data_IF_968489677731
#
_entry.id   IF_968489677731
#
_cell.length_a   1.000
_cell.length_b   1.000
_cell.length_c   1.000
_cell.angle_alpha   90.00
_cell.angle_beta   90.00
_cell.angle_gamma   90.00
#
_symmetry.space_group_name_H-M   'P 1'
#
loop_
_entity.id
_entity.type
_entity.pdbx_description
1 polymer ?
#
# COMPACT_ATOMS: atom_id res chain seq x y z
N UNK A 1 8.44 21.22 -25.79
CA UNK A 1 7.96 22.30 -25.25
C UNK A 1 7.38 22.06 -24.05
N UNK A 2 7.62 23.43 -23.59
CA UNK A 2 7.19 23.63 -22.09
C UNK A 2 5.52 23.72 -21.88
N UNK A 3 5.12 22.91 -20.99
CA UNK A 3 3.83 22.60 -20.36
C UNK A 3 2.95 23.98 -19.30
N UNK A 4 2.12 24.25 -19.95
CA UNK A 4 1.51 25.34 -19.33
C UNK A 4 0.52 24.80 -17.80
N UNK A 5 1.04 25.67 -16.64
CA UNK A 5 0.13 25.27 -15.84
C UNK A 5 -1.30 25.25 -15.94
N UNK A 6 -2.38 24.85 -15.31
CA UNK A 6 -3.77 24.58 -14.95
C UNK A 6 -4.30 26.24 -14.46
N UNK A 7 -4.81 26.85 -14.94
CA UNK A 7 -5.63 28.09 -14.10
C UNK A 7 -6.09 27.95 -12.69
N UNK A 8 -6.19 28.69 -12.18
CA UNK A 8 -7.24 28.16 -10.67
C UNK A 8 -8.73 28.39 -11.21
N UNK A 9 -9.22 27.54 -10.02
CA UNK A 9 -10.73 27.96 -10.01
C UNK A 9 -11.23 29.31 -8.88
N UNK A 10 -11.93 29.89 -9.48
CA UNK A 10 -12.52 31.14 -8.80
C UNK A 10 -13.56 30.80 -7.29
N UNK A 11 -13.08 31.64 -6.40
CA UNK A 11 -14.12 31.41 -5.19
C UNK A 11 -14.70 31.66 -4.93
N UNK A 12 -16.14 31.43 -5.12
CA UNK A 12 -17.44 31.24 -4.75
C UNK A 12 -18.10 32.04 -2.78
N UNK A 13 -18.77 32.82 -3.10
CA UNK A 13 -19.37 33.93 -1.76
C UNK A 13 -20.84 33.58 -1.81
N UNK A 14 -21.40 33.16 -0.85
CA UNK A 14 -23.23 32.83 -0.80
C UNK A 14 -23.95 31.17 -1.15
N UNK A 15 -25.08 31.16 -0.08
CA UNK A 15 -25.42 30.34 0.18
C UNK A 15 -25.52 29.07 -0.78
N UNK A 16 -25.16 27.87 -1.25
CA UNK A 16 -25.16 26.93 -2.39
C UNK A 16 -24.34 27.62 -3.40
N UNK A 17 -22.91 28.40 -2.98
CA UNK A 17 -22.03 28.59 -3.81
C UNK A 17 -21.04 27.39 -4.38
N UNK A 18 -20.88 27.25 -6.02
CA UNK A 18 -19.77 26.22 -6.41
C UNK A 18 -18.81 27.10 -6.64
N UNK A 19 -17.32 26.80 -6.28
CA UNK A 19 -16.40 27.04 -6.66
C UNK A 19 -15.81 26.28 -7.87
N UNK A 20 -14.69 27.04 -8.62
CA UNK A 20 -14.47 26.96 -9.85
C UNK A 20 -13.56 25.78 -9.80
N UNK A 21 -13.48 24.54 -10.77
CA UNK A 21 -12.67 24.19 -10.95
C UNK A 21 -11.21 24.24 -11.06
N UNK A 22 -10.15 23.77 -10.97
CA UNK A 22 -8.89 24.27 -11.45
C UNK A 22 -8.65 23.61 -12.94
N UNK A 23 -7.67 24.27 -13.64
CA UNK A 23 -7.36 23.95 -15.36
C UNK A 23 -6.41 22.63 -15.33
N UNK A 24 -6.44 21.76 -16.10
CA UNK A 24 -5.79 20.60 -16.54
C UNK A 24 -4.40 21.58 -16.67
N UNK A 25 -3.65 20.75 -16.19
CA UNK A 25 -1.95 20.62 -16.69
C UNK A 25 -1.66 20.16 -18.47
N UNK A 26 -1.65 21.76 -18.92
CA UNK A 26 -1.69 20.90 -20.65
C UNK A 26 -0.09 20.24 -20.89
N UNK A 27 -0.30 19.79 -21.98
CA UNK A 27 0.80 18.65 -22.60
C UNK A 27 2.15 18.92 -22.32
N UNK A 28 3.09 18.16 -21.64
CA UNK A 28 4.47 18.43 -21.37
C UNK A 28 4.94 18.73 -19.81
N UNK A 29 4.93 18.16 -19.10
CA UNK A 29 4.64 18.17 -17.55
C UNK A 29 4.09 19.96 -16.70
N UNK A 30 3.03 19.69 -17.21
CA UNK A 30 2.28 20.83 -17.01
C UNK A 30 1.48 20.63 -15.45
N UNK A 31 1.73 21.24 -14.36
CA UNK A 31 0.78 20.91 -13.06
C UNK A 31 -0.24 21.16 -13.07
N UNK A 32 -1.76 20.91 -13.02
CA UNK A 32 -3.15 21.31 -12.53
C UNK A 32 -3.08 22.18 -11.98
N UNK A 33 -4.19 23.02 -11.99
CA UNK A 33 -4.54 24.04 -10.83
C UNK A 33 -4.93 23.74 -10.17
N UNK A 34 -5.38 24.47 -9.00
CA UNK A 34 -5.89 24.61 -7.81
C UNK A 34 -7.87 25.09 -8.17
N UNK A 35 -7.93 23.88 -7.05
CA UNK A 35 -9.63 24.52 -7.28
C UNK A 35 -10.31 25.44 -6.15
N UNK A 36 -11.47 25.89 -6.96
CA UNK A 36 -11.51 27.37 -6.07
C UNK A 36 -12.66 27.51 -4.82
N UNK A 37 -12.31 27.68 -3.82
CA UNK A 37 -13.12 27.81 -2.60
C UNK A 37 -14.54 27.77 -2.72
N UNK A 38 -15.30 27.62 -1.69
CA UNK A 38 -16.81 27.91 -1.25
C UNK A 38 -17.03 27.82 -0.39
N UNK A 39 -17.93 29.43 0.24
CA UNK A 39 -18.18 29.76 1.27
C UNK A 39 -19.89 29.99 1.15
N UNK A 40 -20.62 29.09 1.74
CA UNK A 40 -21.87 28.90 2.81
C UNK A 40 -22.27 27.77 2.68
N UNK A 41 -23.52 27.56 3.80
CA UNK A 41 -24.21 26.48 4.03
C UNK A 41 -24.65 25.83 2.34
N UNK A 42 -24.60 24.42 2.33
CA UNK A 42 -24.67 23.43 0.96
C UNK A 42 -23.91 23.86 0.18
N UNK A 43 -22.44 24.76 0.36
CA UNK A 43 -21.79 25.10 -0.62
C UNK A 43 -20.96 24.19 -1.19
N UNK A 44 -20.04 24.12 -2.32
CA UNK A 44 -19.12 23.33 -3.19
C UNK A 44 -18.22 23.63 -3.47
N UNK A 45 -16.84 23.62 -3.28
CA UNK A 45 -16.06 24.25 -3.83
C UNK A 45 -15.18 23.38 -4.46
N UNK A 46 -14.37 24.06 -6.08
CA UNK A 46 -14.16 22.99 -7.29
C UNK A 46 -12.84 22.50 -6.54
N UNK A 47 -12.68 21.39 -7.93
CA UNK A 47 -11.72 20.44 -7.46
C UNK A 47 -10.36 20.69 -8.41
N UNK A 48 -9.46 20.35 -8.15
CA UNK A 48 -7.96 20.49 -8.54
C UNK A 48 -8.18 19.84 -10.29
N UNK A 49 -6.80 20.70 -11.05
CA UNK A 49 -6.92 19.98 -11.84
C UNK A 49 -5.96 18.94 -12.40
N UNK A 50 -5.89 18.06 -13.15
CA UNK A 50 -4.90 16.87 -13.60
C UNK A 50 -3.67 17.32 -14.05
N UNK A 51 -2.73 16.60 -13.09
CA UNK A 51 -1.40 17.44 -14.10
C UNK A 51 -1.13 16.91 -15.04
N UNK A 52 -0.45 17.40 -15.81
CA UNK A 52 -0.22 16.90 -17.21
C UNK A 52 0.89 15.83 -18.00
N UNK A 53 0.65 15.18 -19.05
CA UNK A 53 1.76 14.00 -18.93
C UNK A 53 3.41 14.64 -19.42
N UNK A 54 4.40 13.59 -18.88
CA UNK A 54 5.62 13.97 -18.90
C UNK A 54 6.17 13.54 -21.11
N UNK A 55 6.59 14.77 -20.91
CA UNK A 55 7.37 14.47 -22.48
C UNK A 55 7.91 12.72 -23.38
N UNK A 56 8.16 12.66 -24.08
CA UNK A 56 9.18 10.98 -24.21
C UNK A 56 10.78 12.33 -24.33
N UNK A 57 11.52 11.26 -23.98
CA UNK A 57 12.93 11.52 -24.40
C UNK A 57 13.60 11.61 -25.59
N UNK A 58 14.91 11.79 -25.77
CA UNK A 58 14.99 12.13 -27.01
C UNK A 58 14.91 10.35 -28.31
N UNK A 59 14.13 10.96 -29.06
CA UNK A 59 13.79 9.38 -29.90
C UNK A 59 15.77 9.33 -30.80
N UNK A 60 16.01 9.97 -31.00
CA UNK A 60 17.47 9.33 -31.50
C UNK A 60 18.61 9.16 -31.04
N UNK A 61 18.72 9.02 -29.49
CA UNK A 61 20.05 9.02 -28.76
C UNK A 61 20.56 10.57 -28.06
N UNK A 62 21.15 9.70 -27.15
CA UNK A 62 21.42 11.45 -26.63
C UNK A 62 20.72 10.87 -24.83
N UNK A 63 20.89 10.20 -23.50
CA UNK A 63 20.46 9.96 -22.64
C UNK A 63 19.85 10.85 -21.57
N UNK A 64 18.72 11.76 -22.49
CA UNK A 64 17.68 12.08 -21.39
C UNK A 64 16.47 11.48 -21.16
N UNK A 65 16.40 11.32 -19.93
CA UNK A 65 15.38 10.36 -19.36
C UNK A 65 14.00 11.16 -19.83
N UNK A 66 12.74 10.22 -19.69
CA UNK A 66 11.58 10.73 -19.71
C UNK A 66 11.56 12.07 -19.02
N UNK A 67 10.13 12.64 -19.84
CA UNK A 67 10.02 13.98 -18.33
C UNK A 67 8.90 13.81 -17.44
N UNK A 68 9.11 14.42 -16.30
CA UNK A 68 8.11 14.09 -15.09
C UNK A 68 7.28 14.42 -15.88
N UNK A 69 5.72 13.51 -15.07
CA UNK A 69 3.98 14.25 -15.45
C UNK A 69 3.97 15.14 -14.23
N UNK A 70 3.14 15.98 -14.88
CA UNK A 70 2.87 17.07 -13.96
C UNK A 70 2.16 16.87 -12.59
N UNK A 71 2.16 17.73 -11.36
CA UNK A 71 1.68 17.78 -10.46
C UNK A 71 -0.10 17.84 -10.87
N UNK A 72 -1.06 16.88 -9.81
CA UNK A 72 -2.42 17.36 -9.72
C UNK A 72 -2.69 18.73 -8.70
N UNK A 73 -3.58 19.16 -9.40
CA UNK A 73 -3.75 20.76 -8.31
C UNK A 73 -4.34 20.25 -7.36
N UNK A 74 -4.63 21.30 -6.17
CA UNK A 74 -5.21 20.94 -4.84
C UNK A 74 -6.71 21.25 -5.32
N UNK A 75 -7.98 20.19 -4.50
CA UNK A 75 -8.97 20.67 -4.10
C UNK A 75 -9.08 22.19 -3.48
N UNK A 76 -10.24 22.92 -3.87
CA UNK A 76 -10.69 23.97 -2.98
C UNK A 76 -11.49 23.51 -2.13
N UNK A 77 -11.40 24.53 -0.49
CA UNK A 77 -11.79 24.49 0.68
C UNK A 77 -13.24 24.86 0.60
N UNK A 78 -14.45 24.04 1.22
CA UNK A 78 -15.37 24.92 1.75
C UNK A 78 -15.62 24.76 3.07
N UNK A 79 -16.70 26.37 3.24
CA UNK A 79 -16.76 26.66 4.48
C UNK A 79 -18.66 26.86 5.08
N UNK A 80 -19.10 26.05 5.62
CA UNK A 80 -20.14 25.93 6.02
C UNK A 80 -21.04 24.75 6.14
N UNK A 81 -22.10 25.16 7.13
CA UNK A 81 -23.09 23.68 7.21
C UNK A 81 -23.48 22.70 5.83
N UNK A 82 -23.49 21.34 5.86
CA UNK A 82 -23.65 20.65 4.80
C UNK A 82 -22.44 21.13 3.69
N UNK A 83 -21.65 22.06 3.88
CA UNK A 83 -20.31 22.10 2.81
C UNK A 83 -19.88 20.83 1.82
N UNK A 84 -19.43 21.15 1.11
CA UNK A 84 -18.62 19.96 0.28
C UNK A 84 -17.59 20.85 -0.25
N UNK A 85 -15.96 20.40 0.10
CA UNK A 85 -14.68 21.13 -0.39
C UNK A 85 -14.52 19.89 -1.63
N UNK A 86 -13.44 19.96 -2.47
CA UNK A 86 -13.41 20.15 -3.67
C UNK A 86 -12.26 18.92 -3.31
N UNK A 87 -12.02 18.07 -4.74
CA UNK A 87 -10.99 16.71 -4.32
C UNK A 87 -9.65 17.72 -5.28
N UNK A 88 -8.17 16.72 -4.85
CA UNK A 88 -7.40 16.95 -5.63
C UNK A 88 -7.43 16.53 -6.75
N UNK A 89 -6.55 17.20 -7.80
CA UNK A 89 -6.46 16.41 -9.16
C UNK A 89 -5.38 15.31 -9.15
N UNK A 90 -6.00 14.62 -10.08
CA UNK A 90 -4.63 13.14 -10.34
C UNK A 90 -3.58 14.00 -10.76
N UNK A 91 -2.46 13.15 -10.43
CA UNK A 91 -0.70 13.52 -11.23
C UNK A 91 -0.80 13.33 -12.40
N UNK A 92 0.00 13.14 -13.42
CA UNK A 92 0.45 13.18 -14.61
C UNK A 92 1.25 12.12 -14.93
N UNK A 93 1.12 11.04 -15.91
CA UNK A 93 2.09 9.80 -16.36
C UNK A 93 3.26 10.32 -16.57
N UNK A 94 4.49 9.67 -15.75
CA UNK A 94 5.94 9.97 -16.57
C UNK A 94 6.16 9.99 -17.90
N UNK A 95 6.89 10.79 -18.70
CA UNK A 95 7.04 10.46 -19.99
C UNK A 95 8.28 9.47 -20.05
N UNK A 96 8.02 8.80 -21.79
CA UNK A 96 8.81 7.54 -21.99
C UNK A 96 10.50 8.15 -22.28
N UNK A 97 10.96 7.34 -21.27
CA UNK A 97 12.90 7.53 -22.00
C UNK A 97 12.96 7.40 -23.13
N UNK A 98 14.55 7.11 -23.72
CA UNK A 98 14.72 6.92 -25.29
C UNK A 98 13.86 5.72 -26.15
N UNK A 99 13.31 5.93 -27.32
CA UNK A 99 12.87 5.27 -28.43
C UNK A 99 13.38 4.43 -28.79
N UNK A 100 14.72 4.37 -29.42
CA UNK A 100 15.62 4.26 -29.92
C UNK A 100 17.23 4.21 -30.25
N UNK A 101 17.29 4.69 -28.80
CA UNK A 101 19.18 5.15 -28.32
C UNK A 101 19.38 4.88 -27.22
N UNK A 102 20.90 5.09 -26.27
CA UNK A 102 21.23 4.55 -25.71
C UNK A 102 20.41 5.22 -23.84
N UNK A 103 19.81 4.71 -23.54
CA UNK A 103 19.04 4.73 -21.88
C UNK A 103 18.86 6.48 -21.27
N UNK A 104 17.50 6.35 -21.08
CA UNK A 104 16.76 7.25 -20.48
C UNK A 104 16.20 6.74 -19.25
N UNK A 105 16.34 6.90 -18.31
CA UNK A 105 15.04 6.51 -17.08
C UNK A 105 14.01 6.97 -17.56
N UNK A 106 12.75 6.23 -17.36
CA UNK A 106 11.40 6.75 -17.38
C UNK A 106 11.07 7.47 -16.12
N UNK A 107 10.08 8.80 -17.30
CA UNK A 107 9.97 9.77 -16.00
C UNK A 107 9.11 9.32 -15.24
N UNK A 108 9.17 10.44 -13.92
CA UNK A 108 8.34 9.83 -12.40
C UNK A 108 7.19 10.33 -13.19
N UNK A 109 6.10 9.92 -12.31
CA UNK A 109 4.69 10.26 -12.43
C UNK A 109 4.87 11.35 -11.76
N UNK A 110 3.78 12.28 -12.00
CA UNK A 110 3.48 13.81 -11.00
C UNK A 110 2.24 13.14 -9.93
N UNK A 111 2.87 13.86 -8.84
CA UNK A 111 1.95 13.43 -7.23
C UNK A 111 0.10 14.10 -8.06
N UNK A 112 -0.12 13.37 -7.02
CA UNK A 112 -1.42 13.46 -7.13
C UNK A 112 -1.68 14.72 -6.05
N UNK A 113 -3.23 16.07 -6.33
CA UNK A 113 -3.47 17.19 -5.46
C UNK A 113 -3.83 16.52 -4.20
N UNK A 114 -3.67 17.94 -3.63
CA UNK A 114 -4.39 16.74 -2.03
C UNK A 114 -6.06 17.78 -2.08
N UNK A 115 -6.84 17.31 -1.16
CA UNK A 115 -8.45 17.05 -1.14
C UNK A 115 -8.57 18.41 -0.25
N UNK A 116 -9.32 19.57 -0.59
CA UNK A 116 -9.66 20.42 0.00
C UNK A 116 -10.78 20.26 1.46
N UNK A 117 -10.42 21.24 2.21
CA UNK A 117 -10.65 21.42 3.81
C UNK A 117 -12.06 21.55 3.77
N UNK A 118 -13.23 20.85 4.80
CA UNK A 118 -14.17 21.59 4.86
C UNK A 118 -14.31 21.60 6.40
N UNK A 119 -15.47 23.01 6.54
CA UNK A 119 -15.48 23.36 8.31
C UNK A 119 -17.06 23.40 7.94
N UNK A 120 -17.92 23.08 9.28
CA UNK A 120 -19.05 23.12 8.95
C UNK A 120 -19.85 21.96 9.44
N UNK A 121 -21.00 21.94 10.26
CA UNK A 121 -22.10 20.60 10.69
C UNK A 121 -22.56 19.92 9.10
N UNK A 122 -22.21 18.54 9.52
CA UNK A 122 -22.58 17.91 8.10
C UNK A 122 -21.58 17.96 6.68
N UNK A 123 -20.14 18.55 6.76
CA UNK A 123 -19.58 18.93 6.07
C UNK A 123 -18.83 17.49 5.46
N UNK A 124 -18.23 17.70 4.07
CA UNK A 124 -17.64 16.95 3.88
C UNK A 124 -16.15 17.09 2.98
N UNK A 125 -14.98 17.34 3.24
CA UNK A 125 -13.83 17.28 2.90
C UNK A 125 -13.38 16.42 1.40
N UNK A 126 -12.18 17.01 0.70
CA UNK A 126 -12.18 16.10 -0.16
C UNK A 126 -11.32 15.16 -0.63
N UNK A 127 -11.05 14.49 -1.33
CA UNK A 127 -10.69 13.24 -1.53
C UNK A 127 -8.90 13.78 -2.13
N UNK A 128 -7.89 13.32 -2.04
CA UNK A 128 -6.98 13.29 -2.21
C UNK A 128 -6.95 12.94 -3.98
N UNK A 129 -5.87 13.29 -5.15
CA UNK A 129 -5.89 12.64 -6.18
C UNK A 129 -4.93 11.87 -6.21
N UNK A 130 -5.06 10.66 -7.50
CA UNK A 130 -4.57 9.77 -7.25
C UNK A 130 -3.15 10.16 -7.89
N UNK A 131 -1.89 9.29 -7.36
CA UNK A 131 0.05 9.69 -8.01
C UNK A 131 -0.18 9.23 -9.75
N UNK A 132 0.06 9.89 -10.59
CA UNK A 132 0.66 9.03 -11.68
C UNK A 132 1.53 8.18 -11.95
N UNK A 133 1.62 7.62 -13.50
CA UNK A 133 2.37 6.17 -13.25
C UNK A 133 3.89 6.76 -13.45
N UNK A 134 4.21 6.13 -13.76
CA UNK A 134 5.99 6.16 -14.04
C UNK A 134 6.15 5.85 -15.50
N UNK A 135 7.26 6.60 -15.95
CA UNK A 135 7.31 6.29 -17.41
C UNK A 135 7.84 5.35 -17.88
N UNK A 136 7.93 4.92 -18.91
CA UNK A 136 8.74 3.37 -18.99
C UNK A 136 10.44 3.96 -19.87
N UNK A 137 10.95 3.45 -19.74
CA UNK A 137 12.63 4.08 -20.02
C UNK A 137 13.11 3.78 -21.36
N UNK A 138 12.84 2.44 -21.64
CA UNK A 138 13.31 2.28 -23.43
C UNK A 138 12.28 1.30 -23.94
N UNK A 139 12.02 1.52 -25.14
CA UNK A 139 11.14 0.52 -26.00
C UNK A 139 11.89 -0.98 -26.90
N UNK A 140 13.09 -0.67 -27.01
CA UNK A 140 14.08 -1.32 -27.92
C UNK A 140 15.52 -1.47 -27.34
N UNK A 141 15.85 -0.79 -26.59
CA UNK A 141 17.69 -0.45 -26.02
C UNK A 141 18.23 -1.43 -25.07
N UNK A 142 19.04 -1.83 -24.79
CA UNK A 142 19.53 -1.56 -23.07
C UNK A 142 18.28 -0.68 -22.52
N UNK A 143 17.81 -0.67 -21.32
CA UNK A 143 17.19 0.32 -20.78
C UNK A 143 17.83 0.78 -19.23
N UNK A 144 17.13 1.64 -18.98
CA UNK A 144 17.41 2.11 -17.68
C UNK A 144 16.45 1.83 -16.44
N UNK A 145 16.31 2.38 -15.44
CA UNK A 145 14.99 2.08 -14.27
C UNK A 145 14.17 2.40 -14.89
N UNK A 146 12.90 1.42 -14.89
CA UNK A 146 11.82 2.22 -14.92
C UNK A 146 11.30 3.37 -14.13
N UNK A 147 10.54 4.60 -14.96
CA UNK A 147 9.94 5.69 -13.93
C UNK A 147 9.22 5.68 -12.82
N UNK A 148 9.40 5.88 -11.71
CA UNK A 148 8.75 6.35 -10.14
C UNK A 148 7.38 6.64 -10.34
N UNK A 149 6.87 5.87 -9.93
CA UNK A 149 5.44 6.63 -9.55
C UNK A 149 5.25 7.35 -8.52
N UNK A 150 3.88 8.19 -9.06
CA UNK A 150 3.74 9.63 -8.29
C UNK A 150 3.29 9.09 -7.12
N UNK A 151 3.16 9.81 -5.65
CA UNK A 151 2.26 9.83 -4.49
C UNK A 151 1.29 10.32 -4.99
N UNK A 152 0.27 9.36 -4.35
CA UNK A 152 -0.94 9.70 -3.77
C UNK A 152 -1.21 11.46 -3.00
N UNK A 153 -1.95 12.37 -3.55
CA UNK A 153 -2.46 13.34 -2.76
C UNK A 153 -3.53 13.45 -1.18
N UNK A 154 -3.16 13.95 -0.34
CA UNK A 154 -3.91 13.45 0.80
C UNK A 154 -5.41 13.68 0.56
N UNK A 155 -6.18 12.92 1.48
CA UNK A 155 -7.40 13.84 1.81
C UNK A 155 -7.80 15.03 2.63
N UNK A 156 -8.49 16.19 2.50
CA UNK A 156 -8.90 16.89 2.91
C UNK A 156 -9.42 17.02 4.63
N UNK A 157 -9.03 17.66 5.59
CA UNK A 157 -9.69 17.70 6.71
C UNK A 157 -10.83 18.13 7.05
N UNK A 158 -12.48 17.51 8.08
CA UNK A 158 -13.30 17.77 8.12
C UNK A 158 -13.92 18.31 9.90
N UNK A 159 -14.28 19.94 10.02
CA UNK A 159 -14.42 19.72 11.05
C UNK A 159 -16.02 20.57 10.86
N UNK A 160 -16.67 20.16 12.08
CA UNK A 160 -18.07 19.90 12.54
C UNK A 160 -18.87 18.69 12.66
N UNK A 161 -19.81 18.60 13.34
CA UNK A 161 -20.51 17.31 13.37
C UNK A 161 -21.27 17.03 13.07
N UNK A 162 -20.87 15.49 12.42
CA UNK A 162 -21.62 14.51 11.66
C UNK A 162 -20.76 14.79 9.98
N UNK A 163 -19.41 15.27 10.44
CA UNK A 163 -18.58 15.40 8.99
C UNK A 163 -17.37 14.24 8.23
N UNK A 164 -17.44 14.32 7.09
CA UNK A 164 -16.68 13.27 6.67
C UNK A 164 -15.65 13.56 6.21
N UNK A 165 -14.17 13.28 6.33
CA UNK A 165 -13.34 13.53 5.85
C UNK A 165 -12.67 13.05 4.77
N UNK A 166 -11.79 13.64 4.08
CA UNK A 166 -11.34 12.97 2.45
C UNK A 166 -10.67 11.76 2.87
N UNK A 167 -10.54 11.02 1.38
CA UNK A 167 -10.05 9.71 1.38
C UNK A 167 -8.60 10.11 1.16
N UNK A 168 -7.50 9.54 1.39
CA UNK A 168 -5.89 9.48 0.67
C UNK A 168 -6.47 8.97 -0.87
N UNK A 169 -5.31 10.20 -1.76
CA UNK A 169 -5.62 9.13 -2.89
C UNK A 169 -4.23 8.12 -3.16
N UNK A 170 -4.75 7.61 -4.45
CA UNK A 170 -3.47 6.20 -4.19
C UNK A 170 -1.95 6.59 -4.97
N UNK A 171 -1.33 5.82 -4.94
CA UNK A 171 0.05 6.08 -5.30
C UNK A 171 0.36 5.35 -6.59
N UNK A 172 0.95 5.97 -7.90
CA UNK A 172 1.03 5.45 -9.24
C UNK A 172 2.04 4.36 -9.24
N UNK A 173 1.90 3.71 -10.60
CA UNK A 173 2.62 2.24 -10.77
C UNK A 173 3.61 3.26 -11.15
N UNK A 174 4.80 2.10 -11.02
CA UNK A 174 5.78 2.22 -11.49
C UNK A 174 6.36 1.81 -12.93
N UNK A 175 7.01 2.26 -13.59
CA UNK A 175 7.44 2.39 -14.61
C UNK A 175 8.33 0.97 -15.48
N UNK A 176 7.57 0.94 -16.22
CA UNK A 176 8.67 -0.59 -17.57
C UNK A 176 9.99 -0.20 -17.61
N UNK A 177 11.06 -1.28 -17.39
CA UNK A 177 12.20 -0.64 -17.72
C UNK A 177 12.93 -0.34 -19.06
N UNK A 178 12.65 -1.70 -19.64
CA UNK A 178 12.53 -2.01 -21.19
C UNK A 178 11.86 -2.99 -21.97
N UNK A 179 11.04 -2.33 -22.99
CA UNK A 179 9.42 -3.24 -23.41
C UNK A 179 10.26 -4.17 -24.16
N UNK A 180 11.46 -4.50 -24.67
CA UNK A 180 12.91 -5.30 -25.38
C UNK A 180 13.45 -5.65 -25.39
N UNK A 181 14.61 -4.15 -25.06
CA UNK A 181 16.04 -4.57 -24.95
C UNK A 181 16.21 -4.96 -23.15
N UNK A 182 17.58 -5.06 -22.57
CA UNK A 182 18.37 -5.59 -21.50
C UNK A 182 18.23 -4.44 -20.64
N UNK A 183 17.09 -4.13 -19.66
CA UNK A 183 16.88 -3.40 -19.07
C UNK A 183 17.47 -3.26 -17.48
N UNK A 184 17.57 -2.44 -16.96
CA UNK A 184 17.87 -2.22 -15.08
C UNK A 184 16.72 -2.68 -14.48
N UNK A 185 15.58 -1.78 -13.39
CA UNK A 185 15.10 -2.56 -12.70
C UNK A 185 13.87 -1.72 -12.68
N UNK A 186 12.67 -2.22 -12.72
CA UNK A 186 11.66 -1.76 -12.62
C UNK A 186 11.77 -0.65 -11.82
N UNK A 187 10.43 0.51 -12.22
CA UNK A 187 10.49 1.59 -11.63
C UNK A 187 9.41 1.31 -10.13
N UNK A 188 9.99 2.14 -9.04
CA UNK A 188 9.28 1.55 -7.50
C UNK A 188 7.54 2.51 -7.52
N UNK A 189 6.33 1.77 -7.61
CA UNK A 189 5.26 2.20 -7.32
C UNK A 189 4.88 3.77 -6.13
N UNK A 190 4.39 4.55 -6.62
CA UNK A 190 4.48 5.43 -5.04
C UNK A 190 3.44 5.58 -4.08
N UNK A 191 3.45 6.12 -3.38
CA UNK A 191 3.02 5.89 -2.19
C UNK A 191 1.37 6.35 -1.89
N UNK A 192 0.91 5.70 -1.28
CA UNK A 192 -1.27 6.45 -1.40
C UNK A 192 -0.57 7.88 -0.26
N UNK A 193 -1.64 8.61 -0.44
CA UNK A 193 -1.82 9.67 0.32
C UNK A 193 -2.73 9.25 1.48
N UNK A 194 -2.31 10.24 2.58
CA UNK A 194 -3.16 9.91 3.83
C UNK A 194 -4.46 10.20 4.08
N UNK A 195 -5.51 9.56 4.47
CA UNK A 195 -6.56 9.92 5.00
C UNK A 195 -6.99 11.37 5.74
N UNK A 196 -8.51 12.11 5.29
CA UNK A 196 -8.33 13.14 6.02
C UNK A 196 -8.83 13.20 7.74
N UNK A 197 -8.21 13.88 8.53
CA UNK A 197 -8.78 13.82 9.58
C UNK A 197 -10.40 14.65 10.04
N UNK A 198 -10.86 13.97 10.98
CA UNK A 198 -12.44 15.04 10.94
C UNK A 198 -12.10 15.12 12.52
N UNK A 199 -12.89 16.25 13.37
CA UNK A 199 -13.44 16.68 14.79
C UNK A 199 -14.29 17.43 14.48
N UNK A 200 -15.28 17.00 15.48
CA UNK A 200 -16.55 16.70 15.71
C UNK A 200 -17.03 15.52 16.38
N UNK A 201 -18.50 15.52 16.70
CA UNK A 201 -19.30 14.72 16.91
C UNK A 201 -19.97 13.68 15.79
N UNK A 202 -19.99 12.08 16.12
CA UNK A 202 -20.70 11.35 15.10
C UNK A 202 -19.85 11.32 13.37
N UNK A 203 -18.51 11.75 13.75
CA UNK A 203 -17.64 12.08 12.08
C UNK A 203 -17.13 11.06 11.44
N UNK A 204 -17.09 10.78 10.52
CA UNK A 204 -15.88 9.84 9.81
C UNK A 204 -14.86 10.45 9.27
N UNK A 205 -13.52 9.82 9.73
CA UNK A 205 -11.95 10.60 8.74
C UNK A 205 -11.96 9.58 7.69
N UNK A 206 -11.29 9.67 6.86
CA UNK A 206 -10.70 9.54 5.52
C UNK A 206 -10.26 8.11 5.78
N UNK A 207 -10.24 7.53 4.92
CA UNK A 207 -9.20 6.03 4.36
C UNK A 207 -7.86 6.31 4.38
N UNK A 208 -6.74 5.90 4.16
CA UNK A 208 -5.29 6.25 3.63
C UNK A 208 -5.84 5.73 2.27
N UNK A 209 -4.70 6.10 1.35
CA UNK A 209 -4.58 5.29 -0.17
C UNK A 209 -3.81 4.19 0.04
N UNK A 210 -4.07 3.49 -1.30
CA UNK A 210 -3.24 2.44 -1.49
C UNK A 210 -2.23 3.00 -2.35
N UNK A 211 -0.69 2.15 -2.14
CA UNK A 211 0.37 2.13 -2.16
C UNK A 211 0.04 1.67 -4.21
N UNK A 212 0.87 1.96 -4.63
CA UNK A 212 1.05 1.72 -5.96
C UNK A 212 1.81 0.35 -6.50
N UNK A 213 1.63 0.15 -7.77
CA UNK A 213 2.47 -1.12 -7.58
C UNK A 213 3.85 -1.48 -7.93
N UNK A 214 4.95 -1.86 -8.26
CA UNK A 214 6.19 -1.63 -8.69
C UNK A 214 6.12 -2.05 -10.18
N UNK A 215 6.67 -1.49 -11.00
CA UNK A 215 7.30 -1.99 -12.53
C UNK A 215 7.58 -3.01 -12.91
N UNK A 216 7.91 -3.24 -14.19
CA UNK A 216 8.18 -4.30 -14.72
C UNK A 216 9.71 -4.00 -15.21
N UNK A 217 10.43 -4.63 -15.36
CA UNK A 217 11.67 -4.96 -15.54
C UNK A 217 11.89 -5.21 -17.33
N UNK A 218 11.75 -6.34 -17.89
CA UNK A 218 11.87 -6.63 -19.57
C UNK A 218 10.99 -7.58 -19.61
N UNK A 219 9.95 -8.54 -20.09
CA UNK A 219 9.49 -9.19 -20.36
C UNK A 219 10.38 -10.27 -21.79
N UNK A 220 10.77 -9.69 -22.07
CA UNK A 220 11.92 -10.69 -23.23
C UNK A 220 12.88 -10.59 -22.99
N UNK A 221 13.36 -9.69 -22.31
CA UNK A 221 14.85 -10.03 -22.47
C UNK A 221 15.70 -9.60 -21.06
N UNK A 222 17.14 -10.09 -20.67
CA UNK A 222 17.95 -9.91 -19.56
C UNK A 222 17.70 -8.78 -18.76
N UNK A 223 16.90 -8.00 -18.20
CA UNK A 223 16.98 -7.08 -17.32
C UNK A 223 16.34 -7.44 -15.78
N UNK A 224 17.07 -6.71 -15.02
CA UNK A 224 17.62 -7.31 -13.70
C UNK A 224 16.32 -7.24 -12.75
N UNK A 225 15.72 -6.43 -11.71
CA UNK A 225 14.58 -6.62 -10.50
C UNK A 225 13.38 -6.36 -11.05
N UNK A 226 12.47 -6.59 -10.50
CA UNK A 226 10.50 -6.00 -10.72
C UNK A 226 10.92 -4.65 -9.79
N UNK A 227 9.97 -3.61 -9.88
CA UNK A 227 10.59 -2.04 -9.20
C UNK A 227 9.85 -2.83 -7.45
N UNK A 228 9.94 -1.97 -6.48
CA UNK A 228 9.33 -2.26 -5.44
C UNK A 228 7.78 -1.43 -5.53
N UNK A 229 6.90 -2.08 -4.43
CA UNK A 229 5.71 -1.58 -4.41
C UNK A 229 5.02 -0.42 -3.57
N UNK A 230 4.52 0.58 -3.77
CA UNK A 230 4.60 1.67 -2.46
C UNK A 230 3.77 1.56 -1.44
N UNK A 231 4.34 1.99 -0.08
CA UNK A 231 3.68 2.18 0.63
C UNK A 231 1.95 2.19 0.67
N UNK A 232 1.06 2.01 1.60
CA UNK A 232 -0.16 2.62 1.54
C UNK A 232 -0.05 3.47 2.50
N UNK A 233 -1.08 4.82 2.55
CA UNK A 233 -1.43 6.16 3.14
C UNK A 233 -1.88 5.47 4.91
N UNK A 234 -1.85 6.44 5.75
CA UNK A 234 -2.05 6.21 7.05
C UNK A 234 -3.85 6.96 7.37
N UNK A 235 -4.82 6.40 7.82
CA UNK A 235 -5.74 6.91 8.29
C UNK A 235 -6.13 7.69 8.79
N UNK A 236 -7.22 8.62 8.60
CA UNK A 236 -7.41 9.78 9.31
C UNK A 236 -7.99 9.88 10.38
N UNK A 237 -7.46 10.26 11.47
CA UNK A 237 -7.66 10.47 13.35
C UNK A 237 -9.01 11.30 12.98
N UNK A 238 -9.57 10.67 14.07
CA UNK A 238 -11.34 10.74 14.30
C UNK A 238 -11.11 11.71 16.13
N UNK A 239 -11.49 12.80 16.25
CA UNK A 239 -11.92 13.29 17.32
C UNK A 239 -13.55 13.28 17.51
N UNK A 240 -14.19 13.32 19.02
CA UNK A 240 -15.87 13.22 19.38
C UNK A 240 -16.55 11.99 19.55
N UNK A 241 -17.25 12.30 20.12
CA UNK A 241 -18.02 10.97 20.81
C UNK A 241 -18.69 10.27 19.26
N UNK A 242 -18.53 9.22 19.47
CA UNK A 242 -19.31 8.67 18.20
C UNK A 242 -18.70 8.72 16.88
N UNK A 243 -17.81 9.33 16.65
CA UNK A 243 -16.82 9.84 15.63
C UNK A 243 -15.56 8.14 15.31
N UNK A 244 -15.36 7.86 14.15
CA UNK A 244 -14.94 6.52 13.56
C UNK A 244 -13.39 7.30 12.68
N UNK A 245 -12.49 6.67 13.38
CA UNK A 245 -10.69 7.13 12.43
C UNK A 245 -10.61 6.06 11.18
N UNK A 246 -9.89 6.51 10.21
CA UNK A 246 -10.18 5.99 8.80
C UNK A 246 -8.65 5.27 8.66
N UNK A 247 -9.53 4.05 8.13
CA UNK A 247 -8.51 2.65 7.95
C UNK A 247 -7.63 2.96 7.14
N UNK A 248 -6.06 2.59 7.24
CA UNK A 248 -5.27 2.65 6.64
C UNK A 248 -5.18 1.63 5.54
N UNK A 249 -4.65 2.60 4.09
CA UNK A 249 -4.40 2.69 3.26
C UNK A 249 -3.25 0.58 2.99
N UNK A 250 -3.88 -0.14 1.64
CA UNK A 250 -2.87 -0.87 1.74
C UNK A 250 -1.76 -0.92 1.21
N UNK A 251 -0.19 -1.28 1.00
CA UNK A 251 0.68 -1.17 0.68
C UNK A 251 0.25 -2.03 -1.18
N UNK A 252 1.24 -1.60 -1.85
CA UNK A 252 1.06 -1.91 -3.31
C UNK A 252 1.95 -2.72 -3.90
N UNK A 253 1.82 -4.12 -4.74
CA UNK A 253 2.32 -5.03 -5.05
C UNK A 253 3.31 -4.68 -5.53
N UNK A 254 4.75 -5.79 -5.32
CA UNK A 254 5.92 -5.84 -5.72
C UNK A 254 6.05 -5.59 -7.43
N UNK A 255 6.81 -5.07 -8.09
CA UNK A 255 6.35 -5.45 -9.72
C UNK A 255 7.38 -6.48 -10.12
N UNK A 256 7.06 -7.16 -11.89
CA UNK A 256 7.91 -8.38 -11.98
C UNK A 256 9.19 -8.38 -12.69
N UNK A 257 9.80 -8.82 -11.93
CA UNK A 257 11.53 -9.63 -12.11
C UNK A 257 11.36 -9.87 -13.79
N UNK A 258 12.28 -9.75 -14.63
CA UNK A 258 12.86 -10.29 -15.89
C UNK A 258 12.47 -11.59 -16.43
N UNK A 259 11.75 -11.68 -17.62
CA UNK A 259 10.63 -13.16 -18.00
C UNK A 259 11.57 -14.24 -18.48
N UNK A 260 12.95 -13.97 -19.15
CA UNK A 260 13.38 -15.11 -20.47
C UNK A 260 14.70 -15.11 -19.67
N UNK A 261 15.44 -14.33 -19.12
CA UNK A 261 16.81 -14.32 -18.95
C UNK A 261 17.36 -14.25 -17.41
N UNK A 262 18.57 -15.04 -17.75
CA UNK A 262 18.84 -15.80 -15.85
C UNK A 262 18.69 -14.58 -14.73
N UNK A 263 17.98 -15.52 -13.87
CA UNK A 263 18.42 -15.56 -12.41
C UNK A 263 18.26 -14.12 -11.50
N UNK A 264 17.20 -13.50 -11.04
CA UNK A 264 16.67 -12.64 -10.84
C UNK A 264 15.11 -12.51 -10.22
N UNK A 265 15.15 -10.83 -9.38
CA UNK A 265 14.31 -11.29 -7.90
C UNK A 265 12.76 -10.09 -8.92
N UNK A 266 11.45 -10.94 -8.16
CA UNK A 266 10.50 -9.79 -8.21
C UNK A 266 10.79 -8.85 -7.06
N UNK A 267 10.31 -7.55 -7.35
CA UNK A 267 10.10 -6.52 -6.55
C UNK A 267 9.48 -6.51 -5.23
N UNK A 268 10.12 -6.30 -3.96
CA UNK A 268 8.84 -6.06 -2.89
C UNK A 268 7.98 -5.86 -2.67
N UNK A 269 6.68 -6.17 -2.08
CA UNK A 269 5.36 -5.18 -2.07
C UNK A 269 5.56 -4.47 -0.39
N UNK A 270 4.97 -3.13 -1.22
CA UNK A 270 4.79 -2.30 -0.01
C UNK A 270 3.93 -2.30 1.41
N UNK A 271 4.61 -1.66 2.67
CA UNK A 271 4.21 -1.78 3.48
C UNK A 271 2.44 -1.00 3.69
N UNK A 272 1.79 -1.77 4.14
CA UNK A 272 0.25 -1.02 4.80
C UNK A 272 0.31 0.03 5.42
N UNK A 273 -0.49 0.97 4.74
CA UNK A 273 -0.73 2.09 5.94
C UNK A 273 -0.95 1.69 7.66
N UNK A 274 -1.20 2.73 8.17
CA UNK A 274 -1.71 2.20 9.76
C UNK A 274 -3.29 2.96 9.87
N UNK A 275 -3.80 2.88 10.53
CA UNK A 275 -5.26 2.74 11.06
C UNK A 275 -5.20 4.31 11.50
N UNK A 276 -5.66 5.38 11.66
CA UNK A 276 -6.06 6.16 12.20
C UNK A 276 -6.64 6.11 13.78
N UNK A 277 -6.29 6.82 14.27
CA UNK A 277 -6.67 7.05 15.97
C UNK A 277 -8.04 7.68 16.15
N UNK A 278 -8.76 7.16 17.16
CA UNK A 278 -9.68 7.72 17.87
C UNK A 278 -9.97 8.55 19.12
N UNK A 279 -9.92 9.70 19.39
CA UNK A 279 -9.67 10.62 20.47
C UNK A 279 -11.01 11.12 20.96
N UNK A 280 -11.14 11.43 22.31
CA UNK A 280 -12.22 11.66 23.00
C UNK A 280 -13.11 11.11 22.65
N UNK A 281 -13.19 9.58 22.68
CA UNK A 281 -14.60 8.73 22.52
C UNK A 281 -15.36 8.45 21.22
N UNK A 282 -14.01 8.92 20.45
CA UNK A 282 -14.25 8.08 19.43
C UNK A 282 -13.60 6.63 18.85
N UNK A 283 -13.72 5.88 17.69
CA UNK A 283 -13.13 4.68 18.08
C UNK A 283 -11.99 4.61 16.48
N UNK A 284 -11.39 3.75 16.73
CA UNK A 284 -10.21 4.04 16.58
C UNK A 284 -9.92 3.34 15.16
N UNK A 285 -9.32 2.65 14.44
CA UNK A 285 -9.95 1.85 13.08
C UNK A 285 -8.39 1.19 12.59
N UNK A 286 -8.87 0.06 11.46
CA UNK A 286 -7.74 -0.74 11.37
C UNK A 286 -6.82 -0.17 10.56
N UNK A 287 -5.58 -1.29 10.26
CA UNK A 287 -4.23 -0.86 9.64
C UNK A 287 -4.90 -1.66 8.31
N UNK A 288 -3.92 -0.83 7.08
CA UNK A 288 -4.37 -1.06 5.95
C UNK A 288 -3.59 -2.42 5.78
N UNK A 289 -3.70 -3.59 4.88
CA UNK A 289 -2.83 -4.77 4.43
C UNK A 289 -1.71 -4.29 3.62
N UNK A 290 -0.57 -4.87 4.26
CA UNK A 290 0.86 -4.98 3.64
C UNK A 290 0.58 -5.82 1.66
N UNK A 291 1.32 -4.94 0.59
CA UNK A 291 1.30 -5.59 -0.61
C UNK A 291 1.89 -6.74 -0.83
N UNK A 292 1.59 -7.53 -1.46
CA UNK A 292 2.17 -8.71 -2.34
C UNK A 292 3.51 -8.43 -3.06
N UNK A 293 4.54 -9.47 -2.37
CA UNK A 293 5.69 -9.51 -3.70
C UNK A 293 5.49 -9.51 -5.07
N UNK A 294 6.38 -8.88 -5.71
CA UNK A 294 6.62 -9.45 -7.18
C UNK A 294 6.75 -10.73 -7.48
N UNK A 295 6.11 -11.22 -8.76
CA UNK A 295 6.40 -12.53 -9.21
C UNK A 295 8.19 -12.18 -9.97
N UNK A 296 8.47 -13.95 -9.92
CA UNK A 296 9.94 -14.05 -11.38
C UNK A 296 9.15 -14.58 -12.57
N UNK A 297 9.90 -14.23 -13.67
CA UNK A 297 9.19 -15.23 -14.79
C UNK A 297 9.96 -16.19 -15.13
N UNK A 298 9.13 -16.87 -16.10
CA UNK A 298 9.99 -18.34 -16.49
C UNK A 298 11.03 -18.40 -17.04
N UNK A 299 11.96 -19.28 -16.24
CA UNK A 299 13.16 -19.67 -16.35
C UNK A 299 14.14 -18.99 -15.80
N UNK A 300 13.62 -18.11 -14.77
CA UNK A 300 15.03 -17.56 -14.14
C UNK A 300 15.41 -18.28 -12.93
N UNK A 301 16.47 -18.13 -12.26
CA UNK A 301 17.37 -18.75 -11.29
C UNK A 301 17.19 -18.00 -10.21
N UNK A 302 16.28 -16.76 -10.00
CA UNK A 302 15.96 -15.39 -8.83
C UNK A 302 14.86 -15.96 -8.07
N UNK A 303 14.92 -15.11 -6.84
CA UNK A 303 13.72 -15.40 -5.90
C UNK A 303 12.38 -14.54 -6.41
N UNK A 304 10.99 -14.84 -5.76
CA UNK A 304 9.77 -14.09 -5.40
C UNK A 304 10.48 -13.13 -4.39
N UNK A 305 9.41 -11.89 -5.31
CA UNK A 305 9.69 -10.72 -3.87
C UNK A 305 8.71 -11.27 -2.61
N UNK A 306 9.58 -10.31 -1.50
CA UNK A 306 8.72 -10.43 -0.42
C UNK A 306 7.39 -9.71 -0.33
N UNK A 307 6.36 -10.23 0.53
CA UNK A 307 5.43 -9.65 0.70
C UNK A 307 5.79 -8.08 1.91
N UNK A 308 5.24 -7.46 1.85
CA UNK A 308 4.80 -6.08 2.73
C UNK A 308 4.69 -5.93 4.08
N UNK A 309 4.66 -6.06 5.20
CA UNK A 309 4.41 -5.65 6.44
C UNK A 309 3.06 -5.29 6.41
N UNK A 310 1.35 -5.20 7.02
CA UNK A 310 0.55 -5.03 7.32
C UNK A 310 0.64 -3.53 8.39
N UNK A 311 0.28 -2.90 7.78
CA UNK A 311 0.04 -1.40 8.66
C UNK A 311 -0.79 -1.89 10.71
N UNK A 312 -0.63 -1.00 11.11
CA UNK A 312 -0.63 -1.19 12.67
C UNK A 312 -2.36 -0.39 12.79
N UNK A 313 -2.67 -1.54 13.65
CA UNK A 313 -4.25 -0.64 13.91
C UNK A 313 -4.14 0.58 14.49
N UNK A 314 -5.08 1.60 14.80
CA UNK A 314 -5.26 3.17 15.20
C UNK A 314 -5.77 2.70 16.84
N UNK A 315 -4.71 3.59 17.50
CA UNK A 315 -4.96 3.66 19.33
C UNK A 315 -6.16 4.26 19.28
N UNK A 316 -7.26 4.24 20.50
CA UNK A 316 -7.88 5.01 20.94
C UNK A 316 -8.02 5.23 22.38
N UNK A 317 -8.51 6.63 22.98
CA UNK A 317 -8.24 7.04 24.66
C UNK A 317 -9.91 6.68 24.84
N UNK A 318 -10.74 5.36 25.33
CA UNK A 318 -11.65 4.68 25.49
C UNK A 318 -12.54 4.07 24.46
N UNK A 319 -12.11 4.15 23.25
CA UNK A 319 -12.62 3.80 22.59
C UNK A 319 -11.94 2.09 22.14
N UNK A 320 -12.52 1.40 21.27
CA UNK A 320 -12.15 -0.03 20.92
C UNK A 320 -10.80 0.35 20.15
N UNK A 321 -9.77 -0.36 20.43
CA UNK A 321 -8.44 -0.15 19.56
C UNK A 321 -8.70 -0.79 18.06
N UNK A 322 -7.65 -0.08 17.16
CA UNK A 322 -8.10 -0.66 15.47
C UNK A 322 -7.03 -1.54 15.56
N UNK A 323 -7.69 -2.80 14.74
CA UNK A 323 -6.69 -4.16 13.89
C UNK A 323 -5.66 -3.85 13.34
N UNK A 324 -4.75 -4.77 13.56
CA UNK A 324 -3.29 -4.72 12.70
C UNK A 324 -4.13 -5.03 10.92
N UNK A 325 -3.25 -4.59 10.16
CA UNK A 325 -3.31 -5.00 8.79
C UNK A 325 -2.53 -6.81 8.33
N UNK A 326 -3.10 -7.53 7.43
CA UNK A 326 -2.40 -8.71 7.24
C UNK A 326 -1.00 -8.24 6.47
N UNK A 327 -0.07 -9.11 6.84
CA UNK A 327 1.31 -9.12 6.16
C UNK A 327 1.09 -9.68 4.32
N UNK A 328 1.58 -8.82 3.59
CA UNK A 328 1.91 -9.33 1.79
C UNK A 328 1.84 -10.70 2.12
N UNK A 329 1.47 -11.35 0.57
CA UNK A 329 2.04 -13.00 0.46
C UNK A 329 3.46 -12.69 -0.49
N UNK A 330 4.03 -13.42 -0.15
CA UNK A 330 5.61 -13.49 -0.90
C UNK A 330 5.12 -14.28 -2.38
N UNK A 331 5.91 -13.71 -3.26
CA UNK A 331 5.26 -14.38 -4.82
C UNK A 331 6.14 -15.36 -5.21
N UNK A 332 5.65 -16.35 -6.09
CA UNK A 332 5.63 -17.91 -5.76
C UNK A 332 6.87 -17.62 -7.36
N UNK A 333 7.78 -18.70 -7.68
CA UNK A 333 9.51 -18.29 -8.57
C UNK A 333 8.61 -19.81 -9.55
N UNK A 334 8.16 -19.48 -10.84
CA UNK A 334 8.34 -20.27 -12.29
C UNK A 334 9.69 -20.95 -13.13
N UNK A 335 10.45 -20.85 -12.21
CA UNK A 335 11.78 -21.42 -12.82
C UNK A 335 12.66 -22.55 -12.09
N UNK A 336 13.27 -23.09 -12.70
CA UNK A 336 13.94 -24.24 -12.11
C UNK A 336 14.90 -23.75 -11.11
N UNK A 337 14.99 -24.28 -10.00
CA UNK A 337 15.57 -24.17 -8.89
C UNK A 337 15.81 -23.08 -8.10
N UNK A 338 14.47 -22.16 -8.01
CA UNK A 338 14.28 -20.97 -7.48
C UNK A 338 13.44 -20.95 -6.19
N UNK A 339 13.53 -20.46 -5.17
CA UNK A 339 13.00 -19.82 -3.92
C UNK A 339 11.70 -19.29 -4.09
N UNK A 340 10.29 -19.13 -3.88
CA UNK A 340 9.48 -18.68 -3.54
C UNK A 340 9.72 -17.79 -2.60
N UNK A 341 8.97 -16.32 -2.66
CA UNK A 341 9.26 -14.53 -1.77
C UNK A 341 9.08 -15.10 -0.54
N UNK A 342 9.44 -14.58 0.66
CA UNK A 342 8.80 -14.65 2.07
C UNK A 342 7.90 -14.06 1.89
N UNK A 343 6.47 -14.15 2.87
CA UNK A 343 5.21 -13.39 3.35
C UNK A 343 5.78 -12.49 3.89
N UNK A 344 5.14 -11.11 4.16
CA UNK A 344 5.29 -10.15 4.82
C UNK A 344 4.29 -10.08 6.48
N UNK A 345 5.31 -9.49 7.35
CA UNK A 345 4.36 -9.68 8.73
C UNK A 345 2.91 -8.87 8.56
N UNK A 346 2.31 -9.10 9.94
CA UNK A 346 1.23 -8.97 10.41
C UNK A 346 1.21 -7.40 11.32
N UNK A 347 0.77 -6.30 10.73
CA UNK A 347 0.75 -5.14 11.80
C UNK A 347 -0.18 -5.39 12.63
N UNK A 348 0.62 -4.67 13.92
CA UNK A 348 0.58 -4.80 15.55
C UNK A 348 -1.17 -4.19 15.70
N UNK A 349 -1.88 -4.43 16.80
CA UNK A 349 -3.39 -3.87 16.73
C UNK A 349 -2.92 -2.68 17.41
N UNK A 350 -4.19 -1.93 17.40
CA UNK A 350 -4.20 -0.38 18.39
C UNK A 350 -4.53 -1.02 19.47
N UNK A 351 -4.29 0.10 20.50
CA UNK A 351 -4.14 0.24 21.93
C UNK A 351 -5.88 1.11 22.31
N UNK A 352 -6.66 0.52 23.59
CA UNK A 352 -7.72 1.26 24.05
C UNK A 352 -8.15 0.63 25.42
N UNK A 353 -10.06 1.02 25.17
CA UNK A 353 -10.18 0.94 26.58
C UNK A 353 -10.62 -0.66 25.94
N UNK A 354 -10.68 -1.32 24.87
CA UNK A 354 -10.80 -2.63 24.71
C UNK A 354 -9.83 -2.49 23.17
N UNK A 355 -8.44 -3.20 23.30
CA UNK A 355 -7.56 -3.41 22.69
C UNK A 355 -8.23 -4.30 21.12
N UNK A 356 -7.13 -3.71 20.18
CA UNK A 356 -7.69 -4.42 18.76
C UNK A 356 -6.80 -5.73 18.73
N UNK A 357 -7.09 -6.91 17.84
CA UNK A 357 -6.27 -7.19 17.41
C UNK A 357 -5.36 -7.25 16.32
N UNK A 358 -4.25 -8.21 16.46
CA UNK A 358 -3.29 -7.76 15.70
C UNK A 358 -3.54 -8.61 14.23
N UNK A 359 -2.97 -8.15 13.57
CA UNK A 359 -2.84 -8.51 11.69
C UNK A 359 -2.00 -9.70 11.54
N UNK A 360 -2.40 -10.91 10.83
CA UNK A 360 -1.96 -12.13 10.33
C UNK A 360 -0.78 -11.85 9.57
N UNK A 361 -0.01 -12.46 9.33
CA UNK A 361 1.48 -12.26 8.54
C UNK A 361 0.64 -12.82 7.17
N UNK A 362 1.52 -12.81 6.28
CA UNK A 362 1.06 -13.08 4.64
C UNK A 362 2.09 -14.58 4.52
N UNK A 363 1.49 -15.13 3.41
CA UNK A 363 2.44 -16.75 3.22
C UNK A 363 3.32 -16.68 2.38
N UNK A 364 4.24 -17.19 2.40
CA UNK A 364 5.40 -17.59 1.99
C UNK A 364 4.89 -18.00 0.74
N UNK A 365 6.09 -17.82 -0.77
CA UNK A 365 5.59 -17.90 -2.11
C UNK A 365 6.36 -19.40 -2.40
N UNK A 366 5.41 -19.70 -3.21
CA UNK A 366 6.07 -21.57 -4.04
C UNK A 366 6.93 -21.43 -4.78
N UNK A 367 8.19 -22.18 -4.76
CA UNK A 367 9.21 -22.09 -5.85
C UNK A 367 9.64 -23.63 -6.14
N UNK A 368 9.69 -24.39 -7.45
CA UNK A 368 10.13 -25.19 -8.12
C UNK A 368 11.60 -25.38 -8.08
N UNK A 369 11.80 -26.67 -7.74
CA UNK A 369 13.61 -26.91 -7.50
C UNK A 369 12.99 -28.79 -8.14
N UNK A 370 14.20 -28.52 -8.71
CA UNK A 370 14.86 -30.00 -9.24
C UNK A 370 15.85 -30.53 -8.92
N UNK A 371 16.07 -31.22 -8.07
CA UNK A 371 16.92 -31.88 -7.32
C UNK A 371 17.52 -31.21 -5.99
N UNK A 372 17.63 -31.26 -5.09
CA UNK A 372 18.50 -31.23 -3.51
C UNK A 372 17.39 -30.64 -2.69
N UNK A 373 17.16 -31.40 -1.43
CA UNK A 373 16.63 -31.38 -0.13
C UNK A 373 17.10 -30.08 0.60
N UNK A 374 17.85 -29.21 0.03
CA UNK A 374 18.82 -28.33 0.63
C UNK A 374 18.35 -27.03 0.03
N UNK A 375 17.50 -26.84 -0.84
CA UNK A 375 17.25 -25.65 -1.62
C UNK A 375 16.18 -24.76 -0.82
N UNK A 376 16.17 -22.99 -0.46
CA UNK A 376 15.64 -22.32 0.32
C UNK A 376 14.65 -22.23 -0.30
N UNK A 377 13.37 -22.04 0.78
CA UNK A 377 12.05 -22.03 -0.04
C UNK A 377 11.42 -20.94 0.50
N UNK A 378 10.28 -20.32 0.32
CA UNK A 378 9.52 -19.19 0.75
C UNK A 378 8.97 -19.34 2.25
N UNK A 379 9.67 -18.42 3.12
CA UNK A 379 9.09 -18.28 4.34
C UNK A 379 7.87 -17.83 4.75
N UNK A 380 6.90 -18.25 5.67
CA UNK A 380 5.98 -17.67 5.78
C UNK A 380 6.04 -16.69 6.40
N UNK A 381 5.43 -15.19 6.16
CA UNK A 381 5.46 -13.99 7.34
C UNK A 381 5.21 -14.04 8.96
N UNK A 382 5.41 -13.74 9.92
CA UNK A 382 5.14 -13.49 11.49
C UNK A 382 3.93 -12.97 11.27
N UNK A 383 3.11 -13.70 12.31
CA UNK A 383 1.79 -12.54 12.94
C UNK A 383 2.07 -11.28 13.40
N UNK A 384 1.50 -10.52 13.25
CA UNK A 384 1.63 -9.32 14.23
C UNK A 384 0.99 -9.48 15.40
N UNK A 385 1.47 -8.21 16.37
CA UNK A 385 0.98 -8.44 17.76
C UNK A 385 -0.29 -7.82 18.10
N UNK A 386 -0.89 -8.68 19.31
CA UNK A 386 -1.73 -8.04 19.68
C UNK A 386 -2.08 -6.45 20.07
N UNK A 387 -3.32 -6.04 20.26
CA UNK A 387 -2.91 -4.27 21.17
C UNK A 387 -3.62 -4.37 22.72
N UNK A 388 -2.87 -3.59 23.03
CA UNK A 388 -2.87 -3.74 24.74
C UNK A 388 -4.78 -2.80 25.59
N UNK A 389 -5.21 -2.90 26.16
CA UNK A 389 -6.12 -2.68 26.40
C UNK A 389 -6.23 -2.07 28.30
N UNK A 390 -6.13 -0.41 28.36
CA UNK A 390 -6.66 0.59 29.33
C UNK A 390 -8.13 -0.30 29.97
N UNK A 391 -8.34 -0.93 31.24
CA UNK A 391 -9.09 -1.63 31.43
C UNK A 391 -10.14 -2.23 31.33
N UNK A 392 -10.30 -2.74 29.81
CA UNK A 392 -10.84 -3.74 29.09
C UNK A 392 -10.50 -5.41 28.97
N UNK A 393 -10.65 -5.96 28.02
CA UNK A 393 -9.93 -7.49 27.49
C UNK A 393 -8.97 -6.92 26.56
N UNK A 394 -7.50 -7.53 26.31
CA UNK A 394 -6.58 -6.90 25.72
C UNK A 394 -6.82 -8.30 24.52
N UNK A 395 -6.23 -7.56 23.06
CA UNK A 395 -6.38 -7.90 21.86
C UNK A 395 -5.59 -9.59 21.56
N UNK A 396 -5.94 -9.83 21.08
CA UNK A 396 -5.36 -11.16 20.19
C UNK A 396 -4.49 -10.81 19.46
N UNK A 397 -2.91 -11.74 19.55
CA UNK A 397 -2.19 -12.02 18.41
C UNK A 397 -2.41 -12.09 17.10
N UNK A 398 -2.31 -11.78 15.91
CA UNK A 398 -2.52 -12.49 14.33
C UNK A 398 -1.68 -13.77 14.48
N UNK A 399 -2.40 -14.70 13.59
CA UNK A 399 -1.66 -15.66 13.21
C UNK A 399 -0.22 -15.61 12.30
N UNK A 400 0.50 -16.56 12.23
CA UNK A 400 1.53 -16.10 11.93
C UNK A 400 1.42 -17.18 10.14
N UNK A 401 1.80 -16.24 9.30
CA UNK A 401 1.33 -16.92 7.76
C UNK A 401 2.22 -18.15 7.00
N UNK A 402 1.18 -19.05 6.40
CA UNK A 402 2.52 -20.26 5.96
C UNK A 402 3.09 -20.15 5.17
N UNK A 403 4.07 -21.60 5.39
CA UNK A 403 5.75 -21.64 4.85
C UNK A 403 5.18 -22.24 3.13
N UNK A 404 5.95 -21.43 1.70
CA UNK A 404 5.73 -21.70 0.81
C UNK A 404 5.61 -23.58 0.43
N UNK A 405 5.07 -23.69 -0.26
CA UNK A 405 4.41 -25.30 -1.11
C UNK A 405 6.00 -25.87 -1.72
N UNK A 406 6.40 -26.64 -1.66
CA UNK A 406 6.92 -27.79 -2.63
C UNK A 406 6.77 -28.71 -3.57
N UNK A 407 6.93 -29.40 -4.61
CA UNK A 407 6.78 -30.49 -5.24
C UNK A 407 6.22 -31.76 -4.53
N UNK A 408 5.93 -32.97 -5.18
CA UNK A 408 5.44 -33.99 -4.63
C UNK A 408 6.97 -34.76 -3.87
N UNK A 409 7.34 -34.69 -2.71
CA UNK A 409 8.27 -35.62 -2.61
C UNK A 409 9.46 -34.56 -1.59
N UNK A 410 9.50 -33.46 -2.03
CA UNK A 410 10.53 -32.41 -1.87
C UNK A 410 10.05 -31.55 -0.46
N UNK A 411 11.02 -31.26 0.72
CA UNK A 411 10.48 -30.91 1.69
C UNK A 411 10.07 -29.15 1.82
N UNK A 412 8.59 -28.90 2.23
CA UNK A 412 8.12 -27.97 2.24
C UNK A 412 8.97 -26.34 2.75
N UNK A 413 8.34 -25.29 2.51
CA UNK A 413 8.97 -24.23 3.39
C UNK A 413 8.43 -23.93 4.74
N UNK A 414 9.30 -23.10 5.86
CA UNK A 414 8.95 -22.53 6.71
C UNK A 414 7.60 -21.79 7.27
N UNK A 415 6.85 -22.82 7.74
CA UNK A 415 5.61 -21.32 8.31
C UNK A 415 6.27 -20.18 9.66
N UNK A 416 5.73 -19.07 9.12
CA UNK A 416 5.95 -17.65 9.68
C UNK A 416 5.26 -18.45 11.53
N UNK A 417 5.90 -17.26 12.42
CA UNK A 417 5.87 -17.32 13.62
C UNK A 417 4.65 -16.70 13.88
N UNK A 418 3.91 -17.21 15.08
CA UNK A 418 2.15 -16.51 15.40
C UNK A 418 2.80 -14.73 15.84
N UNK A 419 1.84 -13.96 15.99
CA UNK A 419 2.05 -12.95 16.91
C UNK A 419 1.80 -12.86 18.08
N UNK A 420 2.45 -12.11 19.23
CA UNK A 420 1.81 -12.50 20.65
C UNK A 420 1.28 -11.41 21.22
N UNK A 421 -0.01 -12.13 21.61
CA UNK A 421 -1.46 -11.16 22.34
C UNK A 421 -1.31 -10.25 23.43
N UNK A 422 -1.91 -9.42 23.32
CA UNK A 422 -2.07 -7.99 24.21
C UNK A 422 -1.73 -8.10 25.74
N UNK A 423 -1.16 -6.52 26.03
CA UNK A 423 -0.88 -6.60 27.41
C UNK A 423 -2.30 -6.69 28.56
N UNK A 424 -2.58 -7.17 29.61
CA UNK A 424 -4.31 -7.50 30.24
C UNK A 424 -3.80 -5.92 30.71
N UNK A 425 -5.31 -5.30 30.98
CA UNK A 425 -6.16 -4.67 31.70
C UNK A 425 -6.39 -5.35 33.33
N UNK A 426 -6.80 -4.95 34.15
CA UNK A 426 -7.04 -5.79 35.83
C UNK A 426 -8.24 -6.85 35.36
N UNK A 427 -9.03 -6.88 33.98
CA UNK A 427 -9.82 -8.23 34.39
C UNK A 427 -9.86 -8.85 32.91
N UNK A 428 -9.01 -8.60 32.02
CA UNK A 428 -8.90 -8.95 30.73
C UNK A 428 -8.15 -10.15 30.48
N UNK A 429 -7.99 -11.26 29.26
CA UNK A 429 -7.91 -12.62 28.85
C UNK A 429 -7.36 -12.39 27.01
N UNK A 430 -6.51 -11.60 26.94
CA UNK A 430 -5.87 -11.22 25.31
C UNK A 430 -5.09 -12.82 25.49
N UNK A 431 -5.41 -13.80 24.58
CA UNK A 431 -4.40 -14.78 23.72
C UNK A 431 -3.69 -14.59 22.81
N UNK A 432 -2.60 -15.30 22.40
CA UNK A 432 -1.62 -15.02 21.67
C UNK A 432 -2.13 -15.67 20.14
N UNK A 433 -1.56 -15.27 19.52
CA UNK A 433 -1.91 -15.52 17.64
C UNK A 433 -1.41 -17.25 18.08
N UNK A 434 -1.78 -18.36 16.43
CA UNK A 434 -1.15 -19.35 16.34
C UNK A 434 -0.10 -19.28 15.53
N UNK A 435 0.66 -20.50 15.33
CA UNK A 435 1.84 -20.34 13.91
C UNK A 435 1.60 -20.47 13.50
N UNK A 436 1.72 -19.81 11.96
CA UNK A 436 1.90 -21.08 10.56
C UNK A 436 1.93 -22.14 10.68
N UNK A 437 1.40 -22.73 9.39
CA UNK A 437 1.52 -23.86 9.08
C UNK A 437 3.32 -24.13 8.14
N UNK A 438 3.82 -25.26 8.28
CA UNK A 438 5.00 -25.71 7.03
C UNK A 438 4.36 -25.99 5.93
N UNK A 439 4.92 -25.84 4.81
CA UNK A 439 4.63 -26.16 3.46
C UNK A 439 4.62 -27.64 3.03
N UNK A 440 3.29 -27.48 2.11
CA UNK A 440 3.00 -28.81 1.77
C UNK A 440 3.37 -30.42 1.64
N UNK A 441 4.57 -30.91 2.44
CA UNK A 441 4.56 -32.13 3.08
C UNK A 441 5.31 -32.05 4.61
N UNK A 442 5.68 -33.45 4.62
CA UNK A 442 5.30 -33.65 6.48
C UNK A 442 6.82 -34.18 6.88
N UNK A 443 8.36 -32.95 6.25
CA UNK A 443 8.88 -33.64 6.51
C UNK A 443 9.61 -32.22 7.70
N UNK A 444 8.46 -30.95 7.51
CA UNK A 444 9.79 -29.73 8.24
C UNK A 444 8.10 -29.17 9.05
N UNK A 445 8.91 -28.69 10.43
CA UNK A 445 7.86 -28.07 11.24
C UNK A 445 7.07 -27.16 10.91
N UNK A 446 5.84 -26.90 10.90
CA UNK A 446 5.29 -25.62 11.23
C UNK A 446 6.01 -24.52 12.05
N UNK A 447 5.68 -23.15 11.64
CA UNK A 447 6.28 -21.92 12.90
C UNK A 447 6.25 -22.31 13.90
N UNK A 448 6.33 -21.71 14.78
CA UNK A 448 5.90 -21.64 16.19
C UNK A 448 5.01 -20.46 16.73
N UNK A 449 4.04 -21.31 17.72
CA UNK A 449 2.69 -20.43 17.91
C UNK A 449 3.32 -19.58 18.90
N UNK A 450 2.58 -17.69 18.57
CA UNK A 450 2.46 -16.93 19.20
C UNK A 450 2.48 -17.21 20.91
N UNK A 451 3.19 -16.02 21.85
CA UNK A 451 2.93 -16.41 22.90
C UNK A 451 1.78 -15.44 23.46
N UNK A 452 0.86 -16.46 24.39
CA UNK A 452 -0.22 -15.73 24.73
C UNK A 452 0.08 -15.05 25.80
N UNK A 453 -0.33 -14.03 25.95
CA UNK A 453 -0.24 -12.67 27.03
C UNK A 453 -0.42 -13.22 28.33
N UNK A 454 0.47 -12.81 29.44
CA UNK A 454 0.08 -12.91 30.97
C UNK A 454 0.58 -14.30 31.71
N UNK A 455 -0.43 -15.16 31.53
CA UNK A 455 -0.95 -16.63 32.22
C UNK A 455 1.08 -17.35 32.19
N UNK A 456 1.52 -16.76 30.53
CA UNK A 456 2.46 -17.26 30.64
C UNK A 456 2.43 -18.82 29.33
N UNK A 457 1.47 -19.28 29.18
CA UNK A 457 0.79 -20.19 28.30
C UNK A 457 1.27 -20.04 26.79
N UNK A 458 2.36 -20.85 26.07
CA UNK A 458 2.57 -20.36 24.92
C UNK A 458 1.24 -20.95 24.07
N UNK A 459 0.48 -19.85 22.77
CA UNK A 459 -0.31 -20.46 21.69
C UNK A 459 0.54 -22.00 21.49
N UNK A 460 -1.12 -22.31 20.95
CA UNK A 460 -0.57 -23.55 20.00
C UNK A 460 0.08 -24.04 19.12
N UNK A 461 1.22 -24.58 19.17
CA UNK A 461 2.26 -24.71 18.39
C UNK A 461 1.15 -24.88 17.15
N UNK A 462 1.79 -24.34 15.52
CA UNK A 462 1.05 -24.87 14.36
C UNK A 462 0.95 -26.34 14.20
N UNK A 463 -0.41 -26.83 13.40
CA UNK A 463 -0.31 -28.19 13.44
C UNK A 463 0.53 -28.30 12.29
N UNK A 464 1.21 -29.67 12.87
CA UNK A 464 1.82 -30.50 11.95
C UNK A 464 1.35 -30.98 10.70
N UNK A 465 1.62 -30.50 9.13
CA UNK A 465 1.41 -31.02 8.32
C UNK A 465 0.37 -32.44 8.12
N UNK A 466 -0.49 -32.55 7.93
CA UNK A 466 -1.24 -33.83 8.10
C UNK A 466 -0.27 -35.30 7.65
N UNK A 467 -0.22 -36.07 8.60
CA UNK A 467 0.21 -37.39 8.92
C UNK A 467 -0.46 -38.52 8.51
N UNK A 468 -2.07 -38.01 7.90
CA UNK A 468 -2.65 -39.08 7.68
C UNK A 468 -3.46 -39.74 6.87
N UNK A 469 -2.77 -39.54 5.63
CA UNK A 469 -2.92 -40.43 4.37
C UNK A 469 -1.55 -41.33 3.53
N UNK A 470 -1.35 -42.31 4.19
CA UNK A 470 -0.93 -43.26 3.93
C UNK A 470 -1.37 -44.21 2.91
N UNK A 471 -1.59 -44.05 1.57
CA UNK A 471 -2.24 -44.97 1.00
C UNK A 471 -1.45 -46.21 1.05
N UNK A 472 -1.60 -47.43 1.79
CA UNK A 472 -1.22 -48.64 1.78
C UNK A 472 -1.54 -49.38 0.31
N UNK A 473 -0.88 -49.13 -0.64
CA UNK A 473 -1.34 -50.17 -1.43
C UNK A 473 -0.01 -50.29 -2.70
#
# INVERSE_FOLDING_TARGET
>A
MGGGNGGHGGTSVGANGTGGAGGDGGYGSGNGGNGGAANGAGSVAGDGGTGGAGNFGSILGGGSGGGPGGAGGNGGDATGDGSTAGNGGDGGTGGYGSALGSGGDGGIGGAGGKGGDATGDGSTAGNGGDGGNGGTSSTTSDGRNGGVGGNGGDGGAAIGDHSSGGTGGNGGEGGISSLVGGGQDGGAGGNGGNGGAVSGVNSVAGNGGTGGTGGITSPLSGGRDGGAGGNGGDGGVAEGEGSIAGAGGKGGDGGIGGMLGGGRNGGVGGNGGNGGDGVDGAAASHGGAGGAGGGVGLNASGQGGTGGVGGNGGASDGGVGGAGGSGGDGASSSGFGGAGGGGGGGGGAGTGGQGGDGGNGGNGGTGLTTGSDDAPRGTGGTGGTGGDADGGTGGVGGNGGNGGSGDLGSAGGIGGDGGDGGQVGPNGNGAGGNGGNGGGNSREPGGTGGNGGADGTPGTPGADGDATLNPVG
#
